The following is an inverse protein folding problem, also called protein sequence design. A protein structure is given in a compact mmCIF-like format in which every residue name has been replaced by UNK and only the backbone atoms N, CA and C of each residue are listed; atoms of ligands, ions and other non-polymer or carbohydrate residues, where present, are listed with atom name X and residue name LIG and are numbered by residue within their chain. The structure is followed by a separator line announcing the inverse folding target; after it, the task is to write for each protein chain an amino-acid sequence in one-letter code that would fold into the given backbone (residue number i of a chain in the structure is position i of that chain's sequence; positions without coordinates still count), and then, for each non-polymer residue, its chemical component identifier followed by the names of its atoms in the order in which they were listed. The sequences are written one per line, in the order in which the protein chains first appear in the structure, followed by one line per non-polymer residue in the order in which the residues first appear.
data_IF_327425337519
#
_entry.id   IF_327425337519
#
_cell.length_a   1.000
_cell.length_b   1.000
_cell.length_c   1.000
_cell.angle_alpha   90.00
_cell.angle_beta   90.00
_cell.angle_gamma   90.00
#
_symmetry.space_group_name_H-M   'P 1'
#
loop_
_entity.id
_entity.type
_entity.pdbx_description
1 polymer ?
#
# COMPACT_ATOMS: atom_id res chain seq x y z
N UNK A 1 -11.53 -16.88 5.60
CA UNK A 1 -12.73 -15.74 6.24
C UNK A 1 -13.97 -17.21 6.47
N UNK A 2 -14.81 -17.38 7.51
CA UNK A 2 -15.69 -18.25 7.83
C UNK A 2 -17.14 -17.59 7.53
N UNK A 3 -18.15 -18.20 7.08
CA UNK A 3 -19.26 -17.43 6.96
C UNK A 3 -20.98 -18.53 7.44
N UNK A 4 -21.36 -17.98 8.40
CA UNK A 4 -22.71 -18.70 8.64
C UNK A 4 -23.76 -18.80 7.52
N UNK A 5 -24.31 -19.97 7.98
CA UNK A 5 -25.50 -19.95 7.25
C UNK A 5 -26.38 -18.93 6.99
N UNK A 6 -26.95 -17.91 7.65
CA UNK A 6 -27.47 -16.67 7.82
C UNK A 6 -26.81 -15.61 6.70
N UNK A 7 -25.68 -15.56 7.19
CA UNK A 7 -24.76 -14.99 6.14
C UNK A 7 -24.20 -15.17 5.06
N UNK A 8 -24.14 -16.52 4.49
CA UNK A 8 -23.71 -16.90 3.09
C UNK A 8 -25.52 -16.33 2.65
N UNK A 9 -26.53 -16.99 3.16
CA UNK A 9 -28.10 -16.72 2.33
C UNK A 9 -28.17 -15.18 1.64
N UNK A 10 -27.54 -14.55 3.08
CA UNK A 10 -27.54 -13.07 2.58
C UNK A 10 -26.67 -12.74 1.35
N UNK A 11 -25.23 -13.07 1.55
CA UNK A 11 -24.64 -12.92 0.45
C UNK A 11 -25.50 -13.46 -1.05
N UNK A 12 -25.81 -14.76 -1.31
CA UNK A 12 -26.01 -15.12 -2.26
C UNK A 12 -27.67 -14.63 -2.89
N UNK A 13 -28.20 -13.56 -2.04
CA UNK A 13 -29.69 -13.43 -2.44
C UNK A 13 -30.59 -14.39 -2.37
N UNK A 14 -30.40 -15.54 -1.36
CA UNK A 14 -31.50 -16.81 -1.28
C UNK A 14 -32.01 -17.13 0.42
N UNK A 15 -33.27 -17.68 0.38
CA UNK A 15 -33.42 -18.23 1.36
C UNK A 15 -32.39 -19.26 2.01
N UNK A 16 -32.68 -19.83 3.13
CA UNK A 16 -31.70 -20.84 3.79
C UNK A 16 -32.24 -22.00 3.38
N UNK A 17 -33.10 -21.91 2.72
CA UNK A 17 -33.49 -23.30 2.46
C UNK A 17 -33.39 -23.90 1.15
N UNK A 18 -33.47 -22.99 0.39
CA UNK A 18 -32.47 -23.12 -0.75
C UNK A 18 -31.06 -23.20 -0.76
N UNK A 19 -30.25 -22.45 0.09
CA UNK A 19 -29.16 -22.61 0.60
C UNK A 19 -28.61 -24.06 1.17
N UNK A 20 -29.75 -24.90 1.54
CA UNK A 20 -29.07 -26.18 2.39
C UNK A 20 -29.19 -26.86 1.13
N UNK A 21 -30.79 -27.03 0.15
CA UNK A 21 -30.52 -28.14 -1.00
C UNK A 21 -29.27 -27.48 -1.61
N UNK A 22 -29.02 -26.43 -2.31
CA UNK A 22 -27.52 -26.50 -3.10
C UNK A 22 -26.37 -26.96 -1.79
N UNK A 23 -26.25 -26.57 -1.06
CA UNK A 23 -24.94 -27.30 -0.45
C UNK A 23 -24.86 -28.54 0.11
N UNK A 24 -26.34 -29.35 -0.09
CA UNK A 24 -26.48 -30.98 0.07
C UNK A 24 -26.03 -31.29 -1.54
N UNK A 25 -26.70 -31.04 -2.20
CA UNK A 25 -26.93 -31.10 -4.00
C UNK A 25 -25.14 -30.86 -4.23
N UNK A 26 -24.29 -30.10 -4.46
CA UNK A 26 -22.97 -30.21 -4.61
C UNK A 26 -21.91 -30.10 -3.73
N UNK A 27 -22.17 -31.19 -2.52
CA UNK A 27 -21.47 -31.22 -1.46
C UNK A 27 -19.89 -31.85 -1.79
N UNK A 28 -19.82 -32.27 -2.97
CA UNK A 28 -18.92 -33.43 -2.99
C UNK A 28 -18.07 -32.00 -3.85
N UNK A 29 -18.27 -30.50 -4.38
CA UNK A 29 -17.47 -29.43 -4.39
C UNK A 29 -17.00 -28.45 -3.25
N UNK A 30 -17.72 -28.70 -2.04
CA UNK A 30 -17.82 -27.70 -0.94
C UNK A 30 -16.87 -28.22 0.23
N UNK A 31 -15.98 -27.07 0.87
CA UNK A 31 -15.39 -28.13 1.63
C UNK A 31 -16.76 -29.20 2.77
N UNK A 32 -16.03 -30.02 3.45
CA UNK A 32 -16.50 -30.81 4.86
C UNK A 32 -17.04 -30.12 5.90
N UNK A 33 -16.95 -28.69 5.66
CA UNK A 33 -17.40 -27.36 7.07
C UNK A 33 -18.75 -27.22 6.27
N UNK A 34 -19.30 -27.34 5.17
CA UNK A 34 -20.08 -26.47 4.79
C UNK A 34 -21.41 -28.37 4.86
N UNK A 35 -20.64 -29.25 4.76
CA UNK A 35 -21.87 -30.21 5.39
C UNK A 35 -21.54 -31.01 6.11
N UNK A 36 -21.26 -30.78 7.75
CA UNK A 36 -21.03 -31.26 8.60
C UNK A 36 -21.72 -32.10 9.32
N UNK A 37 -21.04 -33.00 10.34
CA UNK A 37 -22.08 -34.06 11.05
C UNK A 37 -22.83 -33.25 11.85
N UNK A 38 -23.73 -34.38 12.20
CA UNK A 38 -25.21 -33.65 12.67
C UNK A 38 -25.06 -33.38 14.36
N UNK A 39 -25.09 -31.91 14.48
CA UNK A 39 -25.07 -31.02 15.78
C UNK A 39 -24.20 -30.13 15.86
N UNK A 40 -22.63 -30.21 14.62
CA UNK A 40 -22.14 -29.64 14.68
C UNK A 40 -22.52 -28.29 13.48
N UNK A 41 -22.33 -26.76 13.72
CA UNK A 41 -23.02 -25.50 13.02
C UNK A 41 -21.78 -25.74 11.64
N UNK A 42 -22.99 -25.45 10.62
CA UNK A 42 -22.59 -25.35 9.49
C UNK A 42 -21.73 -23.85 9.10
N UNK A 43 -20.41 -24.05 8.61
CA UNK A 43 -19.95 -23.52 8.11
C UNK A 43 -18.95 -23.09 6.85
N UNK A 44 -19.41 -21.79 5.77
CA UNK A 44 -18.99 -22.15 4.38
C UNK A 44 -17.54 -21.09 4.40
N UNK A 45 -16.52 -21.83 3.54
CA UNK A 45 -15.00 -20.95 3.50
C UNK A 45 -15.26 -20.02 1.96
N UNK A 46 -14.58 -18.90 1.91
CA UNK A 46 -14.38 -18.45 0.74
C UNK A 46 -14.74 -18.86 -0.52
N UNK A 47 -14.62 -20.17 -0.72
CA UNK A 47 -14.08 -20.97 -2.11
C UNK A 47 -15.44 -21.77 -2.19
N UNK A 48 -16.18 -22.17 -0.81
CA UNK A 48 -17.51 -22.69 -0.60
C UNK A 48 -18.49 -21.33 -1.34
N UNK A 49 -18.27 -20.14 -0.73
CA UNK A 49 -19.49 -19.19 -1.57
C UNK A 49 -18.94 -18.84 -2.92
N UNK A 50 -17.91 -19.17 -3.56
CA UNK A 50 -17.52 -19.23 -5.10
C UNK A 50 -18.22 -19.62 -5.83
N UNK A 51 -18.27 -21.57 -5.05
CA UNK A 51 -18.83 -22.45 -5.86
C UNK A 51 -20.23 -22.42 -5.63
N UNK A 52 -21.08 -21.70 -4.53
CA UNK A 52 -21.87 -21.32 -4.44
C UNK A 52 -22.76 -20.25 -5.46
N UNK A 53 -22.28 -19.01 -5.64
CA UNK A 53 -22.36 -17.80 -6.31
C UNK A 53 -22.79 -18.69 -7.71
N UNK A 54 -21.48 -19.26 -8.32
CA UNK A 54 -21.72 -19.86 -9.72
C UNK A 54 -22.78 -20.90 -9.55
N UNK A 55 -23.27 -21.50 -8.89
CA UNK A 55 -24.59 -22.81 -8.76
C UNK A 55 -25.62 -21.63 -8.83
N UNK A 56 -25.47 -20.49 -7.80
CA UNK A 56 -26.75 -19.45 -8.14
C UNK A 56 -27.16 -18.54 -9.03
N UNK A 57 -26.24 -18.68 -10.10
CA UNK A 57 -26.22 -17.69 -11.33
C UNK A 57 -26.57 -18.87 -12.43
N UNK A 58 -26.84 -20.02 -12.47
CA UNK A 58 -27.00 -21.03 -13.76
C UNK A 58 -28.18 -21.71 -12.89
N UNK A 59 -28.50 -21.38 -11.62
CA UNK A 59 -29.60 -21.92 -11.15
C UNK A 59 -31.01 -21.53 -11.84
N UNK A 60 -31.82 -22.76 -12.37
CA UNK A 60 -33.06 -22.50 -13.16
C UNK A 60 -34.19 -23.33 -12.18
N UNK A 61 -35.62 -23.24 -12.86
CA UNK A 61 -36.72 -24.14 -12.23
C UNK A 61 -36.27 -25.86 -12.27
N UNK A 62 -36.03 -26.67 -13.57
CA UNK A 62 -35.36 -27.26 -13.85
C UNK A 62 -33.36 -27.28 -14.29
N UNK A 63 -32.96 -27.28 -13.29
CA UNK A 63 -31.53 -26.96 -13.50
C UNK A 63 -30.60 -28.03 -14.40
N UNK A 64 -29.77 -27.76 -15.03
CA UNK A 64 -29.04 -28.73 -15.70
C UNK A 64 -27.82 -29.00 -14.21
N UNK A 65 -27.80 -30.03 -13.57
CA UNK A 65 -26.63 -30.05 -12.95
C UNK A 65 -25.42 -30.91 -13.07
N UNK A 66 -25.28 -31.29 -13.94
CA UNK A 66 -23.93 -31.57 -15.10
C UNK A 66 -23.55 -30.60 -15.35
N UNK A 67 -24.40 -29.96 -16.15
CA UNK A 67 -23.76 -28.79 -16.79
C UNK A 67 -23.22 -27.62 -15.86
N UNK A 68 -23.64 -27.31 -14.56
CA UNK A 68 -23.13 -26.81 -13.54
C UNK A 68 -21.70 -27.13 -12.49
N UNK A 69 -21.60 -28.52 -12.57
CA UNK A 69 -20.62 -29.74 -12.15
C UNK A 69 -19.16 -29.19 -12.99
N UNK A 70 -19.85 -29.54 -14.62
CA UNK A 70 -19.00 -29.25 -15.27
C UNK A 70 -18.38 -27.60 -15.95
N UNK A 71 -18.88 -26.75 -15.30
CA UNK A 71 -18.20 -25.85 -15.15
C UNK A 71 -17.60 -25.36 -13.56
N UNK A 72 -17.89 -25.75 -12.84
CA UNK A 72 -17.25 -25.83 -11.68
C UNK A 72 -15.92 -26.67 -11.96
N UNK A 73 -15.68 -27.62 -12.61
CA UNK A 73 -14.61 -28.71 -12.93
C UNK A 73 -13.68 -27.87 -13.63
N UNK A 74 -14.22 -27.18 -14.51
CA UNK A 74 -13.58 -25.89 -15.25
C UNK A 74 -13.24 -25.10 -14.35
N UNK A 75 -13.18 -24.83 -13.04
CA UNK A 75 -13.20 -23.38 -12.30
C UNK A 75 -13.90 -22.26 -12.46
N UNK A 76 -14.73 -22.10 -13.71
CA UNK A 76 -15.78 -21.01 -13.87
C UNK A 76 -16.05 -20.13 -12.84
N UNK A 77 -16.21 -20.77 -11.59
CA UNK A 77 -16.62 -20.31 -10.17
C UNK A 77 -15.39 -18.98 -9.62
N UNK A 78 -14.23 -19.16 -10.36
CA UNK A 78 -13.05 -17.99 -10.22
C UNK A 78 -13.14 -16.84 -10.97
N UNK A 79 -14.04 -17.13 -12.55
CA UNK A 79 -14.21 -15.63 -12.89
C UNK A 79 -14.76 -14.48 -12.07
N UNK A 80 -14.39 -13.20 -12.42
CA UNK A 80 -13.99 -11.78 -12.13
C UNK A 80 -15.90 -11.98 -11.48
N UNK A 81 -16.95 -11.83 -11.78
CA UNK A 81 -18.11 -12.25 -11.55
C UNK A 81 -18.37 -11.85 -10.32
N UNK A 82 -18.15 -13.42 -10.00
CA UNK A 82 -18.11 -14.55 -8.97
C UNK A 82 -17.39 -13.51 -7.77
N UNK A 83 -16.06 -13.53 -7.79
CA UNK A 83 -15.08 -12.97 -6.88
C UNK A 83 -15.43 -11.52 -6.82
N UNK A 84 -16.20 -10.92 -7.69
CA UNK A 84 -16.40 -9.46 -7.41
C UNK A 84 -17.89 -9.19 -6.68
N UNK A 85 -18.39 -10.31 -7.04
CA UNK A 85 -19.78 -10.60 -6.20
C UNK A 85 -19.07 -10.43 -4.66
N UNK A 86 -18.63 -11.57 -4.43
CA UNK A 86 -17.98 -11.62 -2.91
C UNK A 86 -17.42 -10.78 -2.63
N UNK A 87 -16.56 -10.09 -3.02
CA UNK A 87 -16.26 -8.93 -2.72
C UNK A 87 -16.98 -7.57 -2.35
N UNK A 88 -17.92 -7.42 -2.78
CA UNK A 88 -18.50 -6.78 -2.25
C UNK A 88 -19.59 -6.70 -1.25
N UNK A 89 -19.55 -7.87 -0.69
CA UNK A 89 -20.18 -8.42 0.59
C UNK A 89 -18.83 -8.62 1.56
N UNK A 90 -17.65 -8.37 1.31
CA UNK A 90 -16.42 -8.73 1.77
C UNK A 90 -16.04 -7.55 2.74
N UNK A 91 -15.52 -6.93 3.58
CA UNK A 91 -15.24 -5.87 4.26
C UNK A 91 -13.89 -5.80 3.77
N UNK A 92 -13.00 -4.66 3.84
CA UNK A 92 -11.77 -4.43 3.19
C UNK A 92 -10.61 -4.69 4.13
N UNK A 93 -11.00 -4.58 5.61
CA UNK A 93 -10.40 -4.79 6.50
C UNK A 93 -10.79 -5.91 7.26
N UNK A 94 -9.76 -6.78 7.55
CA UNK A 94 -10.81 -8.44 7.81
C UNK A 94 -9.53 -8.77 9.15
N UNK A 95 -10.35 -9.23 10.24
CA UNK A 95 -9.70 -9.46 11.60
C UNK A 95 -8.92 -10.70 11.75
N UNK A 96 -8.96 -11.69 10.68
CA UNK A 96 -7.49 -12.62 10.57
C UNK A 96 -6.81 -12.61 9.17
N UNK A 97 -5.67 -12.62 9.49
CA UNK A 97 -4.76 -13.08 8.14
C UNK A 97 -5.36 -14.55 7.88
N UNK A 98 -5.75 -15.06 6.11
CA UNK A 98 -5.86 -15.80 5.86
C UNK A 98 -4.57 -17.05 6.15
N UNK A 99 -5.33 -18.37 6.45
CA UNK A 99 -4.57 -19.75 7.09
C UNK A 99 -3.87 -19.85 5.80
N UNK A 100 -3.72 -20.15 4.70
CA UNK A 100 -3.70 -20.54 3.23
C UNK A 100 -2.47 -19.75 2.30
N UNK A 101 -1.72 -18.68 3.13
CA UNK A 101 -0.89 -17.91 2.65
C UNK A 101 0.72 -17.98 3.12
N UNK A 102 1.36 -18.49 2.42
CA UNK A 102 2.84 -18.72 2.30
C UNK A 102 3.95 -17.82 2.64
N UNK A 103 3.31 -16.51 1.98
CA UNK A 103 3.95 -15.14 2.36
C UNK A 103 2.69 -14.31 2.54
N UNK A 104 1.84 -14.12 3.58
CA UNK A 104 0.92 -12.80 3.52
C UNK A 104 1.37 -11.57 3.55
N UNK A 105 2.57 -11.03 3.68
CA UNK A 105 2.88 -10.21 3.12
C UNK A 105 2.66 -9.95 1.63
N UNK A 106 2.86 -10.46 0.73
CA UNK A 106 2.58 -10.51 -0.71
C UNK A 106 1.21 -10.35 -0.92
N UNK A 107 0.33 -10.31 -0.28
CA UNK A 107 -1.17 -11.13 -0.78
C UNK A 107 -2.18 -9.02 -0.15
N UNK A 108 -1.14 -9.34 1.36
CA UNK A 108 -2.04 -7.89 2.47
C UNK A 108 -1.13 -7.01 3.30
N UNK A 109 -1.68 -6.43 4.26
CA UNK A 109 -1.12 -5.35 4.82
C UNK A 109 -1.71 -5.57 5.91
N UNK A 110 -0.86 -6.52 7.61
CA UNK A 110 -1.26 -6.22 8.78
C UNK A 110 -1.00 -4.74 9.25
N UNK A 111 -2.40 -4.17 9.98
CA UNK A 111 -2.48 -2.79 10.24
C UNK A 111 -2.49 -3.07 11.57
N UNK A 112 -1.49 -2.41 12.51
CA UNK A 112 -1.32 -2.69 13.92
C UNK A 112 -0.72 -1.54 14.66
N UNK A 113 -1.89 -0.84 15.68
CA UNK A 113 -0.89 0.25 16.53
C UNK A 113 0.97 -0.06 17.02
N UNK A 114 0.67 -1.68 17.12
CA UNK A 114 2.00 -2.31 17.98
C UNK A 114 3.40 -2.87 16.72
N UNK A 115 2.40 -2.89 15.36
CA UNK A 115 3.28 -3.57 14.27
C UNK A 115 3.74 -1.81 13.41
N UNK A 116 4.67 -1.17 13.81
CA UNK A 116 5.42 0.00 12.71
C UNK A 116 6.61 -0.24 12.57
N UNK A 117 6.23 0.84 11.25
CA UNK A 117 8.13 0.68 10.81
C UNK A 117 8.79 1.76 11.61
N UNK A 118 9.74 1.49 11.93
CA UNK A 118 10.81 2.70 12.31
C UNK A 118 10.86 3.49 11.53
N UNK A 119 11.22 4.97 12.48
CA UNK A 119 11.44 6.40 11.49
C UNK A 119 12.37 6.00 10.16
N UNK A 120 13.18 5.38 10.42
CA UNK A 120 14.31 5.39 9.43
C UNK A 120 13.87 4.07 8.29
N UNK A 121 13.39 2.99 8.58
CA UNK A 121 12.38 2.33 7.67
C UNK A 121 11.28 2.94 6.91
N UNK A 122 10.55 3.71 7.75
CA UNK A 122 9.62 4.64 7.02
C UNK A 122 10.66 5.64 5.68
N UNK A 123 11.59 6.20 6.14
CA UNK A 123 12.63 7.01 5.14
C UNK A 123 12.97 6.55 4.02
N UNK A 124 13.66 5.07 4.12
CA UNK A 124 14.17 4.28 3.70
C UNK A 124 12.97 3.68 2.30
N UNK A 125 11.93 3.31 3.20
CA UNK A 125 10.79 2.83 2.41
C UNK A 125 10.21 3.98 0.84
N UNK A 126 10.19 5.23 1.49
CA UNK A 126 9.53 6.60 0.75
C UNK A 126 10.71 6.68 -0.16
N UNK A 127 12.19 6.31 0.13
CA UNK A 127 12.78 6.41 -0.85
C UNK A 127 12.92 5.47 -2.36
N UNK A 128 12.93 3.98 -1.45
CA UNK A 128 12.48 3.05 -2.72
C UNK A 128 11.30 3.12 -3.36
N UNK A 129 10.16 3.88 -2.63
CA UNK A 129 9.11 4.12 -3.94
C UNK A 129 9.88 5.06 -4.90
N UNK A 130 10.28 6.51 -4.28
CA UNK A 130 10.76 7.19 -5.36
C UNK A 130 11.38 6.66 -6.60
N UNK A 131 12.56 5.47 -5.96
CA UNK A 131 13.36 4.89 -7.31
C UNK A 131 12.53 4.19 -8.02
N UNK A 132 11.35 3.63 -7.15
CA UNK A 132 10.79 2.34 -8.14
C UNK A 132 9.52 3.39 -8.97
N UNK A 133 9.01 4.54 -8.46
CA UNK A 133 8.57 5.76 -9.37
C UNK A 133 9.37 6.01 -10.39
N UNK A 134 10.39 7.01 -10.41
CA UNK A 134 11.22 6.97 -11.06
C UNK A 134 11.81 5.97 -12.46
N UNK A 135 11.81 4.78 -12.42
CA UNK A 135 12.24 3.98 -13.41
C UNK A 135 10.86 3.38 -13.93
N UNK A 136 9.71 3.74 -13.66
CA UNK A 136 8.74 3.50 -14.26
C UNK A 136 8.46 4.51 -15.06
N UNK A 137 8.30 6.13 -14.64
CA UNK A 137 8.01 7.42 -15.20
C UNK A 137 9.36 7.18 -16.33
N UNK A 138 10.53 6.95 -15.77
CA UNK A 138 11.86 6.56 -17.11
C UNK A 138 11.91 5.74 -18.31
N UNK A 139 11.12 4.46 -18.10
CA UNK A 139 10.26 3.64 -19.17
C UNK A 139 9.45 4.04 -19.93
N UNK A 140 8.58 5.01 -19.00
CA UNK A 140 7.35 5.63 -20.29
C UNK A 140 8.00 6.64 -20.81
N UNK A 141 8.83 7.29 -20.72
CA UNK A 141 9.33 8.71 -21.26
C UNK A 141 9.08 9.98 -20.36
N UNK A 142 9.18 9.89 -18.81
CA UNK A 142 8.77 10.83 -18.10
C UNK A 142 7.47 11.97 -18.67
N UNK A 143 6.70 11.33 -18.51
CA UNK A 143 5.03 12.33 -18.08
C UNK A 143 5.31 13.26 -17.24
N UNK A 144 4.55 13.98 -17.73
CA UNK A 144 4.76 15.34 -16.43
C UNK A 144 3.98 15.15 -15.07
N UNK A 145 2.83 14.16 -15.57
CA UNK A 145 1.69 13.25 -14.20
C UNK A 145 2.92 12.53 -13.26
N UNK A 146 3.99 12.02 -13.45
CA UNK A 146 4.73 10.85 -13.59
C UNK A 146 5.54 11.89 -12.38
N UNK A 147 5.70 12.57 -12.83
CA UNK A 147 7.49 13.55 -12.25
C UNK A 147 7.31 14.31 -10.85
N UNK A 148 5.96 14.41 -10.19
CA UNK A 148 5.36 15.19 -9.02
C UNK A 148 5.29 13.86 -7.98
N UNK A 149 5.10 12.98 -7.85
CA UNK A 149 4.45 11.86 -7.34
C UNK A 149 6.34 11.51 -7.17
N UNK A 150 7.17 11.49 -8.15
CA UNK A 150 8.84 10.91 -8.03
C UNK A 150 9.24 12.15 -7.09
N UNK A 151 9.34 13.29 -7.25
CA UNK A 151 9.59 14.51 -6.62
C UNK A 151 9.31 14.77 -5.44
N UNK A 152 7.83 13.91 -4.68
CA UNK A 152 7.56 14.45 -3.71
C UNK A 152 8.20 13.02 -2.49
N UNK A 153 8.02 12.24 -3.25
CA UNK A 153 9.13 10.56 -2.55
C UNK A 153 10.56 11.08 -1.94
N UNK A 154 10.90 11.10 -2.86
CA UNK A 154 12.48 12.10 -3.12
C UNK A 154 12.85 12.76 -1.76
N UNK A 155 11.68 14.05 -1.65
CA UNK A 155 12.01 15.41 -0.65
C UNK A 155 11.48 15.35 0.38
N UNK A 156 10.41 13.80 0.81
CA UNK A 156 10.20 13.58 1.96
C UNK A 156 11.04 12.24 2.58
N UNK A 157 11.14 11.39 1.64
CA UNK A 157 12.35 10.71 2.08
C UNK A 157 13.85 11.37 2.71
N UNK A 158 13.95 12.03 2.06
CA UNK A 158 15.39 13.38 2.47
C UNK A 158 14.61 14.16 3.90
N UNK A 159 13.92 14.67 4.00
CA UNK A 159 13.56 15.52 5.19
C UNK A 159 13.12 14.15 6.31
N UNK A 160 12.92 13.43 6.25
CA UNK A 160 13.09 11.91 7.53
C UNK A 160 14.50 12.06 7.78
N UNK A 161 14.82 11.85 6.92
CA UNK A 161 16.72 11.27 6.98
C UNK A 161 17.78 12.43 7.85
N UNK A 162 16.79 13.97 7.70
CA UNK A 162 17.80 15.16 7.63
C UNK A 162 16.75 15.30 9.10
N UNK A 163 15.98 15.34 9.51
CA UNK A 163 15.03 15.57 11.03
C UNK A 163 15.59 14.28 11.53
N UNK A 164 15.98 13.18 11.12
CA UNK A 164 16.23 11.95 12.14
C UNK A 164 18.10 12.58 12.60
N UNK A 165 18.70 13.08 11.68
CA UNK A 165 20.01 12.75 11.74
C UNK A 165 20.50 13.95 12.79
N UNK A 166 19.71 14.71 12.34
CA UNK A 166 19.89 16.62 13.09
C UNK A 166 18.94 16.55 14.22
N UNK A 167 18.66 15.47 14.99
CA UNK A 167 17.27 15.30 16.22
C UNK A 167 16.30 16.85 16.45
N UNK A 168 15.89 16.91 14.82
CA UNK A 168 15.00 17.93 14.68
C UNK A 168 13.73 17.79 15.12
N UNK A 169 13.46 16.75 15.26
CA UNK A 169 11.76 16.03 15.86
C UNK A 169 11.61 16.25 17.15
N UNK A 170 12.44 16.41 18.20
CA UNK A 170 11.81 16.62 19.70
C UNK A 170 12.77 18.36 20.15
N UNK A 171 13.44 18.37 19.41
CA UNK A 171 13.63 20.07 20.26
C UNK A 171 13.14 20.94 19.76
N UNK A 172 12.26 20.98 18.35
CA UNK A 172 11.68 21.84 17.34
C UNK A 172 10.34 22.62 18.03
N UNK A 173 9.75 21.25 18.76
CA UNK A 173 8.69 21.19 18.56
C UNK A 173 7.74 22.02 20.27
N UNK A 174 9.01 22.81 20.96
CA UNK A 174 8.81 23.60 22.06
C UNK A 174 8.48 25.42 21.85
N UNK A 175 9.55 25.27 21.05
CA UNK A 175 10.20 26.93 20.75
C UNK A 175 10.30 27.03 19.61
N UNK A 176 9.55 26.77 18.23
CA UNK A 176 9.22 27.25 16.83
C UNK A 176 8.63 26.99 16.69
N UNK A 177 7.10 27.05 16.23
CA UNK A 177 6.12 27.04 15.91
C UNK A 177 6.03 25.75 14.90
N UNK A 178 4.69 25.37 14.44
CA UNK A 178 4.25 24.24 14.09
C UNK A 178 5.13 24.48 12.75
N UNK A 179 5.26 25.32 12.42
CA UNK A 179 5.43 25.86 10.69
C UNK A 179 6.82 25.25 9.84
N UNK A 180 7.85 25.05 11.10
CA UNK A 180 9.13 24.43 10.14
C UNK A 180 9.21 23.28 10.15
N UNK A 181 8.29 22.02 9.86
CA UNK A 181 8.28 20.90 9.81
C UNK A 181 8.66 20.39 8.32
N UNK A 182 8.28 21.21 7.52
CA UNK A 182 9.13 20.57 6.28
C UNK A 182 10.12 22.03 5.50
N UNK A 183 10.62 22.12 6.21
CA UNK A 183 11.99 23.09 5.36
C UNK A 183 13.23 22.50 5.57
N UNK A 184 13.62 22.00 4.18
CA UNK A 184 14.30 21.20 3.97
C UNK A 184 16.04 21.66 4.38
N UNK A 185 15.59 23.34 4.18
CA UNK A 185 16.87 24.10 4.65
C UNK A 185 17.40 24.18 6.35
N UNK A 186 15.97 24.31 7.02
CA UNK A 186 16.25 24.22 8.32
C UNK A 186 16.61 22.87 8.95
N UNK A 187 16.53 21.88 8.39
CA UNK A 187 16.31 20.31 8.52
C UNK A 187 18.04 19.85 8.60
N UNK A 188 18.38 20.70 7.12
CA UNK A 188 20.08 20.57 7.15
C UNK A 188 20.49 20.99 8.01
N UNK A 189 20.54 22.47 8.37
CA UNK A 189 21.09 23.21 8.83
C UNK A 189 21.15 22.82 10.53
N UNK A 190 19.87 22.02 11.13
CA UNK A 190 20.07 21.27 12.41
C UNK A 190 21.28 20.16 12.21
N UNK A 191 21.52 19.34 11.23
CA UNK A 191 22.18 18.23 10.71
C UNK A 191 23.66 18.81 11.06
N UNK A 192 23.81 20.21 9.89
CA UNK A 192 25.26 20.85 10.35
C UNK A 192 25.34 21.01 12.15
N UNK A 193 24.24 21.79 12.64
CA UNK A 193 24.52 21.97 14.27
C UNK A 193 25.08 20.75 15.05
N UNK A 194 24.02 19.59 14.64
CA UNK A 194 24.09 18.37 15.65
C UNK A 194 25.68 17.75 15.55
N UNK A 195 26.29 17.84 14.28
CA UNK A 195 27.59 17.31 14.00
C UNK A 195 28.83 18.21 14.01
N UNK A 196 28.69 19.57 14.43
CA UNK A 196 29.33 20.61 13.99
C UNK A 196 30.00 20.84 12.94
N UNK A 197 29.62 20.51 11.90
CA UNK A 197 30.25 20.19 10.34
C UNK A 197 29.30 20.42 9.50
N UNK A 198 29.85 21.12 8.35
CA UNK A 198 28.70 22.06 7.61
C UNK A 198 28.68 20.78 6.52
N UNK A 199 28.13 20.32 5.48
CA UNK A 199 27.57 19.80 4.60
C UNK A 199 28.63 20.21 3.37
N UNK A 200 28.96 19.40 2.74
CA UNK A 200 29.77 19.51 1.29
C UNK A 200 28.95 20.50 0.71
N UNK A 201 29.41 21.60 -0.06
CA UNK A 201 28.67 22.52 -1.28
C UNK A 201 28.21 21.73 -2.20
N UNK A 202 28.26 20.87 -2.77
CA UNK A 202 27.48 19.88 -4.12
C UNK A 202 26.10 19.23 -2.92
N UNK A 203 26.85 18.52 -1.82
CA UNK A 203 25.25 18.04 -1.02
C UNK A 203 24.66 19.34 -0.73
N UNK A 204 24.66 20.13 -0.37
CA UNK A 204 24.11 21.61 0.03
C UNK A 204 23.41 21.75 -1.19
N UNK A 205 24.08 22.15 -3.01
CA UNK A 205 23.11 22.84 -3.66
C UNK A 205 21.98 21.14 -3.96
N UNK A 206 22.13 20.12 -4.01
CA UNK A 206 21.13 19.17 -4.04
C UNK A 206 19.69 19.55 -3.24
N UNK A 207 20.12 19.42 -1.76
CA UNK A 207 19.12 19.57 -0.78
C UNK A 207 18.27 21.15 -1.20
N UNK A 208 18.95 21.67 -1.44
CA UNK A 208 18.35 23.71 -1.63
C UNK A 208 18.02 23.08 -3.12
N UNK A 209 17.96 22.50 -4.19
CA UNK A 209 17.38 21.89 -5.41
C UNK A 209 15.98 21.92 -5.07
N UNK A 210 15.84 20.65 -4.19
CA UNK A 210 14.67 20.11 -3.59
C UNK A 210 13.80 20.61 -2.43
N UNK A 211 14.66 21.70 -2.05
CA UNK A 211 13.88 22.77 -1.25
C UNK A 211 13.12 23.70 -2.01
N UNK A 212 13.72 24.26 -3.06
CA UNK A 212 13.48 25.52 -4.07
C UNK A 212 12.45 24.93 -4.95
N UNK A 213 11.89 23.57 -5.09
CA UNK A 213 11.05 22.91 -5.98
C UNK A 213 10.11 22.99 -5.08
N UNK A 214 10.05 23.39 -4.01
CA UNK A 214 8.62 22.50 -2.78
C UNK A 214 9.11 23.27 -1.56
N UNK A 215 8.93 24.60 -1.37
CA UNK A 215 10.06 25.26 -0.02
C UNK A 215 8.99 24.74 1.29
N UNK A 216 7.60 24.74 0.78
CA UNK A 216 6.27 24.20 2.24
C UNK A 216 6.17 23.12 2.06
N UNK A 217 6.76 21.98 1.21
CA UNK A 217 6.30 20.53 1.11
C UNK A 217 4.62 20.52 0.42
N UNK A 218 4.76 21.48 0.03
CA UNK A 218 2.97 21.26 -0.23
C UNK A 218 2.85 21.30 -2.11
N UNK A 219 4.13 21.49 -2.89
CA UNK A 219 3.99 22.00 -4.58
C UNK A 219 4.11 21.02 -5.34
N UNK A 220 4.35 20.01 -4.74
CA UNK A 220 4.09 18.58 -5.69
C UNK A 220 2.86 17.93 -5.13
N UNK A 221 2.12 18.45 -4.32
CA UNK A 221 0.78 17.60 -3.98
C UNK A 221 -0.26 18.22 -4.10
N UNK A 222 -0.49 19.70 -4.01
CA UNK A 222 -1.51 20.83 -4.58
C UNK A 222 -1.04 21.82 -5.67
N UNK A 223 -2.36 22.14 -5.91
CA UNK A 223 -2.30 23.29 -6.86
C UNK A 223 -1.73 24.76 -5.61
N UNK A 224 -0.19 25.24 -6.57
CA UNK A 224 0.06 26.25 -5.37
C UNK A 224 -0.48 27.33 -5.37
N UNK A 225 -0.88 28.27 -4.40
CA UNK A 225 -1.55 28.98 -4.43
C UNK A 225 -0.78 30.90 -4.70
N UNK A 226 0.38 30.40 -4.81
CA UNK A 226 1.73 31.50 -5.33
C UNK A 226 2.31 31.05 -6.31
N UNK A 227 2.98 31.60 -7.52
CA UNK A 227 4.03 31.60 -8.03
C UNK A 227 4.73 30.73 -7.46
N UNK A 228 5.89 29.72 -8.15
CA UNK A 228 6.78 29.03 -7.01
C UNK A 228 7.62 29.67 -7.54
N UNK A 229 9.25 29.82 -7.07
CA UNK A 229 10.41 30.49 -6.97
C UNK A 229 10.99 29.65 -8.27
N UNK A 230 10.71 29.07 -9.20
CA UNK A 230 11.14 28.46 -10.38
C UNK A 230 9.94 28.91 -11.69
N UNK A 231 10.74 28.97 -12.53
CA UNK A 231 10.13 29.40 -13.63
C UNK A 231 10.94 29.23 -15.34
N UNK A 232 10.81 28.00 -15.53
CA UNK A 232 11.27 27.55 -16.93
C UNK A 232 12.58 27.09 -16.72
N UNK A 233 13.46 26.59 -15.63
CA UNK A 233 14.44 25.74 -15.51
C UNK A 233 14.37 24.22 -16.02
N UNK A 234 15.17 24.07 -16.24
CA UNK A 234 15.42 22.59 -16.68
C UNK A 234 16.35 21.56 -15.58
N UNK A 235 15.84 20.96 -15.04
CA UNK A 235 16.10 19.59 -14.24
C UNK A 235 16.63 18.68 -15.20
N UNK A 236 17.45 17.61 -15.38
CA UNK A 236 18.29 17.02 -15.88
C UNK A 236 17.85 15.79 -15.14
N UNK A 237 16.89 14.62 -15.44
CA UNK A 237 16.42 13.41 -15.05
C UNK A 237 17.46 12.42 -14.38
N UNK A 238 18.14 12.42 -15.38
CA UNK A 238 19.19 11.22 -14.91
C UNK A 238 20.58 12.15 -14.43
N UNK A 239 21.22 13.36 -14.07
CA UNK A 239 21.77 13.84 -12.89
C UNK A 239 20.81 14.15 -11.98
N UNK A 240 19.25 14.11 -11.87
CA UNK A 240 19.04 14.14 -10.77
C UNK A 240 19.03 13.29 -9.79
N UNK A 241 19.10 11.92 -10.82
CA UNK A 241 18.96 10.54 -10.52
C UNK A 241 19.76 10.46 -9.50
N UNK A 242 21.03 10.45 -10.08
CA UNK A 242 22.79 10.22 -9.45
C UNK A 242 22.63 11.20 -8.34
N UNK A 243 22.26 12.06 -8.43
CA UNK A 243 22.16 13.37 -7.04
C UNK A 243 21.80 12.48 -6.36
N UNK A 244 20.46 12.10 -6.21
CA UNK A 244 19.55 11.74 -5.27
C UNK A 244 20.28 10.60 -4.79
N UNK A 245 20.40 9.48 -5.29
CA UNK A 245 21.26 7.47 -5.13
C UNK A 245 22.38 7.98 -4.25
N UNK A 246 23.27 9.29 -4.84
CA UNK A 246 24.50 10.02 -4.15
C UNK A 246 24.03 10.34 -2.80
N UNK A 247 22.93 11.24 -2.62
CA UNK A 247 22.75 11.65 -1.62
C UNK A 247 22.11 10.36 -0.41
N UNK A 248 21.68 9.90 -0.47
CA UNK A 248 21.16 8.80 -0.01
C UNK A 248 21.45 7.59 0.49
N UNK A 249 22.50 7.59 -0.31
CA UNK A 249 23.48 6.29 0.27
C UNK A 249 24.58 7.01 1.26
N UNK A 250 24.48 8.06 1.38
CA UNK A 250 25.72 8.58 2.49
C UNK A 250 24.96 9.35 3.68
N UNK A 251 23.05 9.16 3.66
CA UNK A 251 22.58 9.90 4.38
C UNK A 251 22.27 8.23 5.51
N UNK A 252 22.30 7.41 4.37
CA UNK A 252 22.27 6.00 5.31
C UNK A 252 23.24 5.34 5.51
N UNK A 253 24.30 5.80 5.07
CA UNK A 253 25.91 5.41 5.99
C UNK A 253 25.88 6.06 7.58
N UNK A 254 25.66 7.52 7.21
CA UNK A 254 25.63 8.18 8.43
C UNK A 254 25.02 7.74 9.52
N UNK A 255 23.95 7.56 9.23
CA UNK A 255 22.50 6.82 10.06
C UNK A 255 23.39 5.34 10.55
N UNK A 256 23.78 4.55 9.31
CA UNK A 256 24.20 3.29 10.41
C UNK A 256 25.66 3.22 10.93
N UNK A 257 26.16 4.42 10.75
CA UNK A 257 27.41 4.76 12.07
C UNK A 257 27.54 4.94 13.39
N UNK A 258 26.09 5.64 13.42
CA UNK A 258 25.90 6.19 14.39
C UNK A 258 24.92 4.94 15.53
N UNK A 259 24.56 3.93 14.68
CA UNK A 259 23.78 2.87 15.50
C UNK A 259 24.70 1.66 15.37
N UNK A 260 25.76 1.51 15.14
CA UNK A 260 26.50 0.24 15.22
C UNK A 260 27.10 0.57 17.27
#
# INVERSE_FOLDING_TARGET
MKYGVAETARILEIDIRQLKTWAYQFRDNLSASANPEKGTPRIFTVEDLLVLLYVGHFWEDEPDVEAIVAGLNSEYHLEDIYVHTLWNHTPLIQDDVPENLDEPSRHGLLISPRIHLKQIEIARSYHRAANALWDKANDSGFPMTDCYPVLFAYRHALELYLKMLGKAGKELDHNLGKELDHNLKACMEAVEKHYDKKVSPLTKEWIMTLHQMDETGWHFRYEPETEGTMDGQWLDWSHFRYAMDTLFNALDFAWLAMHR
#
